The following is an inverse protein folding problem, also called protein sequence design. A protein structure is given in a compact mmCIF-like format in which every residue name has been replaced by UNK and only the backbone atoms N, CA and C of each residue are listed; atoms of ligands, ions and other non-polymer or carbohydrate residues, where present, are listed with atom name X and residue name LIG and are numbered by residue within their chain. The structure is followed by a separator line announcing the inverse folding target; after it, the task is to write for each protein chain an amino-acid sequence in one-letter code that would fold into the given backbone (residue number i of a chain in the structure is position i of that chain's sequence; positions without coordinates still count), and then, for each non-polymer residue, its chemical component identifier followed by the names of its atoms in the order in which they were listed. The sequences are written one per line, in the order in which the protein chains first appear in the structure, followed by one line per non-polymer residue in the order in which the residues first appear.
data_IF_943621401732
#
_entry.id   IF_943621401732
#
_cell.length_a   1.000
_cell.length_b   1.000
_cell.length_c   1.000
_cell.angle_alpha   90.00
_cell.angle_beta   90.00
_cell.angle_gamma   90.00
#
_symmetry.space_group_name_H-M   'P 1'
#
loop_
_entity.id
_entity.type
_entity.pdbx_description
1 polymer ?
#
# COMPACT_ATOMS: atom_id res chain seq x y z
N UNK A 1 20.91 -32.75 -7.77
CA UNK A 1 20.66 -31.33 -7.89
C UNK A 1 20.08 -30.84 -9.13
N UNK A 2 19.14 -30.07 -9.23
CA UNK A 2 18.31 -29.63 -10.12
C UNK A 2 18.42 -27.91 -9.85
N UNK A 3 18.01 -27.54 -8.86
CA UNK A 3 17.90 -26.11 -8.73
C UNK A 3 18.78 -25.30 -8.88
N UNK A 4 19.83 -25.35 -8.34
CA UNK A 4 21.17 -24.67 -8.96
C UNK A 4 21.15 -24.15 -10.36
N UNK A 5 20.35 -25.45 -11.41
CA UNK A 5 21.11 -25.17 -12.21
C UNK A 5 20.29 -23.97 -13.03
N UNK A 6 19.44 -23.89 -12.58
CA UNK A 6 18.33 -22.31 -12.87
C UNK A 6 18.54 -21.07 -12.21
N UNK A 7 18.98 -21.08 -10.75
CA UNK A 7 19.07 -20.10 -10.13
C UNK A 7 20.01 -20.06 -8.83
N UNK A 8 21.14 -19.26 -9.11
CA UNK A 8 22.61 -19.11 -8.89
C UNK A 8 22.84 -18.56 -7.40
N UNK A 9 21.94 -17.80 -7.13
CA UNK A 9 21.49 -17.10 -5.85
C UNK A 9 20.23 -17.06 -5.22
N UNK A 10 20.19 -16.95 -3.51
CA UNK A 10 18.80 -17.23 -2.74
C UNK A 10 18.15 -15.47 -3.20
N UNK A 11 19.37 -14.94 -3.28
CA UNK A 11 18.22 -13.07 -3.79
C UNK A 11 17.80 -13.62 -5.07
N UNK A 12 18.64 -13.85 -5.98
CA UNK A 12 17.76 -14.17 -7.88
C UNK A 12 16.67 -15.23 -7.38
N UNK A 13 16.49 -15.98 -6.38
CA UNK A 13 15.01 -16.93 -6.46
C UNK A 13 14.32 -16.05 -5.42
N UNK A 14 14.57 -14.98 -4.71
CA UNK A 14 13.65 -13.66 -3.91
C UNK A 14 13.25 -12.69 -5.39
N UNK A 15 14.33 -12.29 -6.18
CA UNK A 15 13.54 -11.29 -7.11
C UNK A 15 12.61 -11.92 -8.39
N UNK A 16 12.51 -13.49 -8.37
CA UNK A 16 11.42 -14.93 -9.10
C UNK A 16 10.49 -14.56 -8.33
N UNK A 17 10.44 -14.92 -7.16
CA UNK A 17 8.94 -14.87 -6.31
C UNK A 17 8.23 -13.82 -6.03
N UNK A 18 8.88 -12.74 -6.20
CA UNK A 18 8.39 -11.58 -6.53
C UNK A 18 8.19 -11.19 -7.51
N UNK A 19 8.65 -11.15 -9.15
CA UNK A 19 7.99 -10.81 -9.81
C UNK A 19 6.75 -12.19 -9.98
N UNK A 20 6.78 -13.02 -10.02
CA UNK A 20 5.93 -14.16 -10.06
C UNK A 20 4.49 -13.75 -9.52
N UNK A 21 4.84 -12.99 -8.45
CA UNK A 21 3.70 -12.06 -7.63
C UNK A 21 3.05 -10.77 -7.97
N UNK A 22 3.87 -10.11 -8.68
CA UNK A 22 3.46 -9.15 -9.53
C UNK A 22 2.74 -9.04 -10.79
N UNK A 23 2.20 -10.65 -11.30
CA UNK A 23 1.38 -10.88 -12.23
C UNK A 23 -0.04 -10.92 -11.77
N UNK A 24 -0.16 -11.08 -10.14
CA UNK A 24 -1.21 -10.85 -9.66
C UNK A 24 -2.02 -9.42 -9.44
N UNK A 25 -1.34 -8.44 -9.88
CA UNK A 25 -1.54 -7.40 -9.49
C UNK A 25 -2.05 -6.64 -11.22
N UNK A 26 -1.52 -7.28 -12.19
CA UNK A 26 -1.91 -6.35 -13.35
C UNK A 26 -3.43 -6.39 -13.86
N UNK A 27 -4.41 -5.51 -14.03
CA UNK A 27 -5.91 -5.55 -14.72
C UNK A 27 -6.12 -6.79 -15.80
N UNK A 28 -7.31 -7.36 -15.72
CA UNK A 28 -7.78 -7.98 -17.36
C UNK A 28 -7.69 -7.06 -18.20
N UNK A 29 -8.58 -6.02 -17.45
CA UNK A 29 -8.93 -4.82 -18.95
C UNK A 29 -8.95 -3.73 -18.10
N UNK A 30 -8.04 -3.00 -19.34
CA UNK A 30 -7.53 -1.16 -18.27
C UNK A 30 -8.54 -0.05 -18.66
N UNK A 31 -9.01 0.13 -17.55
CA UNK A 31 -10.15 1.35 -17.28
C UNK A 31 -9.61 2.20 -18.69
N UNK A 32 -10.88 3.30 -18.76
CA UNK A 32 -10.21 4.21 -19.80
C UNK A 32 -10.10 5.78 -19.12
N UNK A 33 -10.35 5.70 -17.76
CA UNK A 33 -9.72 7.04 -16.60
C UNK A 33 -8.64 6.25 -15.74
N UNK A 34 -7.81 7.49 -15.63
CA UNK A 34 -6.57 7.12 -15.17
C UNK A 34 -6.76 7.03 -13.29
N UNK A 35 -7.73 7.78 -13.00
CA UNK A 35 -7.98 7.51 -11.35
C UNK A 35 -8.59 6.39 -11.30
N UNK A 36 -9.53 5.43 -12.51
CA UNK A 36 -9.83 4.43 -11.66
C UNK A 36 -8.33 3.11 -12.03
N UNK A 37 -8.08 3.90 -12.86
CA UNK A 37 -6.54 2.58 -13.37
C UNK A 37 -5.64 2.17 -12.11
N UNK A 38 -5.30 3.86 -11.49
CA UNK A 38 -4.13 3.55 -10.57
C UNK A 38 -5.38 3.19 -9.46
N UNK A 39 -6.49 3.33 -9.16
CA UNK A 39 -7.06 2.82 -7.66
C UNK A 39 -7.33 0.80 -7.71
N UNK A 40 -7.73 0.60 -9.09
CA UNK A 40 -7.47 -0.79 -9.38
C UNK A 40 -6.04 -1.49 -9.09
N UNK A 41 -5.11 -0.31 -9.65
CA UNK A 41 -3.69 -1.12 -9.17
C UNK A 41 -3.66 -1.22 -7.69
N UNK A 42 -3.76 -0.51 -7.12
CA UNK A 42 -3.65 -0.29 -5.69
C UNK A 42 -4.61 -0.87 -4.84
N UNK A 43 -5.87 -1.45 -5.24
CA UNK A 43 -6.35 -1.89 -4.65
C UNK A 43 -5.83 -3.98 -4.86
N UNK A 44 -5.79 -3.94 -6.32
CA UNK A 44 -4.53 -5.30 -6.60
C UNK A 44 -3.22 -5.47 -5.89
N UNK A 45 -2.70 -4.47 -5.71
CA UNK A 45 -1.32 -4.37 -4.52
C UNK A 45 -1.74 -4.77 -3.32
N UNK A 46 -2.76 -3.85 -2.73
CA UNK A 46 -2.97 -4.57 -1.60
C UNK A 46 -3.46 -6.40 -1.45
N UNK A 47 -4.51 -6.57 -1.77
CA UNK A 47 -5.22 -7.98 -2.63
C UNK A 47 -4.10 -9.15 -2.41
N UNK A 48 -3.26 -8.70 -3.44
CA UNK A 48 -1.44 -9.62 -3.55
C UNK A 48 -0.92 -9.57 -2.45
N UNK A 49 -0.80 -8.56 -1.64
CA UNK A 49 -0.01 -8.50 -0.27
C UNK A 49 -0.33 -9.14 0.78
N UNK A 50 -2.04 -8.97 0.81
CA UNK A 50 -2.19 -9.68 1.93
C UNK A 50 -2.52 -11.23 1.82
N UNK A 51 -2.69 -11.57 0.45
CA UNK A 51 -2.28 -13.22 -0.12
C UNK A 51 -0.92 -13.84 0.17
N UNK A 52 0.01 -12.74 0.02
CA UNK A 52 1.52 -12.93 -0.19
C UNK A 52 1.97 -11.83 1.02
N UNK A 53 2.09 -11.74 2.23
CA UNK A 53 2.26 -11.18 3.07
C UNK A 53 3.81 -10.57 3.17
N UNK A 54 4.42 -11.50 3.23
CA UNK A 54 5.94 -11.33 2.91
C UNK A 54 6.30 -10.17 1.83
N UNK A 55 5.80 -10.28 0.77
CA UNK A 55 5.99 -9.17 -0.12
C UNK A 55 5.48 -7.77 0.39
N UNK A 56 4.90 -7.22 1.63
CA UNK A 56 5.04 -5.91 2.15
C UNK A 56 6.11 -5.25 2.67
N UNK A 57 6.93 -6.31 3.03
CA UNK A 57 8.63 -6.50 3.59
C UNK A 57 9.82 -5.80 2.15
N UNK A 58 8.77 -5.98 1.45
CA UNK A 58 9.36 -5.56 -0.34
C UNK A 58 9.01 -4.64 -0.82
N UNK A 59 7.74 -4.29 -0.61
CA UNK A 59 7.01 -2.95 -0.89
C UNK A 59 7.72 -1.36 -1.10
N UNK A 60 8.11 -0.46 -2.05
CA UNK A 60 8.62 0.69 -2.51
C UNK A 60 9.97 0.39 -2.28
N UNK A 61 11.00 -1.27 -2.68
CA UNK A 61 12.04 -1.12 -2.76
C UNK A 61 12.40 -0.73 -4.29
N UNK A 62 13.29 -1.44 -4.49
CA UNK A 62 13.72 -1.49 -5.98
C UNK A 62 12.63 -1.66 -7.17
N UNK A 63 12.60 -1.23 -8.39
CA UNK A 63 11.70 -1.70 -9.12
C UNK A 63 12.13 -3.17 -9.14
N UNK A 64 11.06 -3.54 -9.46
CA UNK A 64 11.50 -5.69 -10.32
C UNK A 64 11.66 -5.55 -11.22
N UNK A 65 12.79 -6.23 -12.26
CA UNK A 65 13.27 -5.61 -13.52
C UNK A 65 12.73 -7.07 -14.22
N UNK A 66 12.24 -7.96 -13.29
CA UNK A 66 11.53 -8.88 -14.08
C UNK A 66 10.01 -8.20 -15.11
N UNK A 67 9.71 -9.59 -16.22
CA UNK A 67 8.56 -9.11 -16.97
C UNK A 67 6.75 -8.71 -16.11
N UNK A 68 6.89 -9.01 -15.19
CA UNK A 68 5.85 -9.00 -14.25
C UNK A 68 5.80 -7.76 -13.96
N UNK A 69 6.46 -7.09 -13.07
CA UNK A 69 6.88 -5.53 -12.48
C UNK A 69 7.28 -4.81 -13.71
N UNK A 70 7.91 -4.68 -14.89
CA UNK A 70 8.12 -3.99 -15.81
C UNK A 70 6.47 -3.84 -16.16
N UNK A 71 5.97 -5.06 -16.87
CA UNK A 71 4.03 -4.87 -17.14
C UNK A 71 3.50 -3.98 -16.10
N UNK A 72 3.75 -4.15 -14.93
CA UNK A 72 2.64 -3.18 -13.66
C UNK A 72 3.42 -2.00 -13.94
N UNK A 73 4.33 -1.75 -13.58
CA UNK A 73 4.87 -0.24 -14.16
C UNK A 73 4.98 0.37 -15.80
N UNK A 74 4.71 -0.32 -16.81
CA UNK A 74 3.71 0.07 -17.64
C UNK A 74 2.22 0.41 -17.60
N UNK A 75 1.56 -0.59 -17.31
CA UNK A 75 0.52 -0.05 -16.84
C UNK A 75 -0.14 1.05 -15.91
N UNK A 76 0.86 1.29 -15.02
CA UNK A 76 1.13 2.43 -14.15
C UNK A 76 0.71 3.47 -14.53
N UNK A 77 2.07 3.76 -15.68
CA UNK A 77 1.94 4.81 -16.24
C UNK A 77 1.52 5.06 -17.65
N UNK A 78 1.09 4.27 -18.40
CA UNK A 78 0.17 4.45 -19.34
C UNK A 78 -1.15 4.87 -18.93
N UNK A 79 -1.64 4.55 -17.58
CA UNK A 79 -2.59 4.94 -17.41
C UNK A 79 -3.00 6.67 -17.38
N UNK A 80 -1.93 7.52 -17.22
CA UNK A 80 -1.22 8.49 -16.72
C UNK A 80 -0.63 9.43 -18.22
N UNK A 81 -0.98 8.36 -19.36
CA UNK A 81 -0.28 8.96 -21.00
C UNK A 81 -0.90 10.64 -21.19
N UNK A 82 -0.32 11.34 -21.68
CA UNK A 82 -0.70 12.70 -22.17
C UNK A 82 -1.48 13.58 -21.19
N UNK A 83 -1.17 13.20 -19.97
CA UNK A 83 -2.17 13.73 -18.67
C UNK A 83 -1.02 15.26 -18.28
N UNK A 84 0.29 14.83 -18.54
CA UNK A 84 0.85 15.70 -17.96
C UNK A 84 2.36 15.39 -18.47
N UNK A 85 3.75 15.96 -17.86
CA UNK A 85 4.90 16.21 -18.83
C UNK A 85 5.46 14.53 -18.03
N UNK A 86 6.33 13.99 -18.00
CA UNK A 86 6.79 13.14 -17.37
C UNK A 86 7.40 13.09 -15.93
N UNK A 87 8.12 14.12 -15.43
CA UNK A 87 8.22 14.66 -14.09
C UNK A 87 7.31 14.43 -13.25
N UNK A 88 5.92 15.35 -13.85
CA UNK A 88 4.60 15.45 -12.90
C UNK A 88 4.09 13.84 -13.10
N UNK A 89 4.15 12.99 -14.22
CA UNK A 89 4.02 11.95 -14.10
C UNK A 89 4.14 10.31 -12.82
N UNK A 90 5.84 10.71 -12.56
CA UNK A 90 6.49 9.85 -11.95
C UNK A 90 6.20 10.42 -10.52
N UNK A 91 6.09 11.80 -10.35
CA UNK A 91 6.10 12.04 -9.09
C UNK A 91 4.32 11.74 -8.48
N UNK A 92 3.92 12.00 -9.62
CA UNK A 92 2.28 11.33 -8.99
C UNK A 92 2.36 9.96 -8.81
N UNK A 93 2.65 8.76 -9.87
CA UNK A 93 3.03 7.36 -9.16
C UNK A 93 3.51 7.26 -7.92
N UNK A 94 5.01 8.20 -7.83
CA UNK A 94 5.32 7.90 -6.02
C UNK A 94 4.59 8.20 -5.36
N UNK A 95 3.81 9.20 -5.14
CA UNK A 95 3.00 9.91 -4.47
C UNK A 95 1.67 8.86 -4.07
N UNK A 96 1.07 8.32 -5.00
CA UNK A 96 0.19 7.28 -4.86
C UNK A 96 0.51 5.99 -4.56
N UNK A 97 1.82 5.30 -4.90
CA UNK A 97 2.39 4.08 -4.67
C UNK A 97 2.96 4.32 -2.66
N UNK A 98 3.67 5.80 -2.71
CA UNK A 98 4.38 5.48 -1.39
C UNK A 98 3.04 5.69 -0.46
N UNK A 99 1.72 6.10 -0.64
CA UNK A 99 0.45 6.35 0.11
C UNK A 99 -0.06 4.54 0.47
N UNK A 100 0.18 3.68 -0.96
CA UNK A 100 -0.59 2.41 -0.88
C UNK A 100 0.40 1.55 -0.19
N UNK A 101 1.73 1.54 -0.15
CA UNK A 101 2.50 0.84 0.19
C UNK A 101 2.75 0.88 1.74
N UNK A 102 2.56 2.44 1.96
CA UNK A 102 2.72 2.72 3.33
C UNK A 102 1.45 1.85 4.24
N UNK A 103 0.11 2.01 3.91
CA UNK A 103 -1.21 1.67 3.64
C UNK A 103 -1.09 0.22 3.90
N UNK A 104 -0.42 -0.31 3.14
CA UNK A 104 -0.28 -1.92 3.27
C UNK A 104 0.76 -2.79 4.14
N UNK A 105 1.43 -1.94 4.38
CA UNK A 105 2.28 -2.43 5.41
C UNK A 105 2.00 -2.74 6.70
N UNK A 106 1.11 -1.18 6.86
CA UNK A 106 0.64 -0.94 8.52
C UNK A 106 0.15 -2.17 8.94
N UNK A 107 -1.26 -2.41 7.57
CA UNK A 107 -2.19 -3.92 7.53
C UNK A 107 -1.45 -5.05 7.91
N UNK A 108 -0.67 -5.32 7.13
CA UNK A 108 0.08 -6.76 7.23
C UNK A 108 0.88 -7.00 8.54
N UNK A 109 1.40 -5.60 9.06
CA UNK A 109 2.23 -5.57 10.05
C UNK A 109 1.11 -5.89 11.87
N UNK A 110 -0.39 -4.93 11.44
CA UNK A 110 -1.26 -5.41 12.54
C UNK A 110 -1.79 -6.94 12.54
N UNK A 111 -1.64 -7.50 11.15
CA UNK A 111 -2.19 -8.74 10.93
C UNK A 111 -1.36 -9.79 11.70
N UNK A 112 -0.07 -9.33 11.85
CA UNK A 112 1.36 -10.36 12.01
C UNK A 112 1.00 -10.42 13.81
N UNK A 113 0.96 -8.85 14.07
CA UNK A 113 1.06 -8.61 15.91
C UNK A 113 -0.19 -9.61 16.26
N UNK A 114 -1.36 -9.70 15.60
CA UNK A 114 -2.61 -10.21 15.94
C UNK A 114 -1.94 -12.20 16.42
N UNK A 115 -1.39 -12.35 14.74
CA UNK A 115 -1.10 -13.84 15.25
C UNK A 115 -0.01 -14.22 16.04
N UNK A 116 0.95 -13.44 16.35
CA UNK A 116 2.33 -13.44 17.44
C UNK A 116 1.80 -13.37 18.88
N UNK A 117 0.92 -12.61 19.12
CA UNK A 117 -0.04 -12.09 20.53
C UNK A 117 -1.08 -13.27 20.84
N UNK A 118 -1.58 -13.27 19.65
CA UNK A 118 -3.05 -13.86 19.89
C UNK A 118 -4.24 -13.07 20.45
N UNK A 119 -4.23 -11.65 20.08
CA UNK A 119 -5.23 -10.89 20.49
C UNK A 119 -5.64 -9.98 19.33
N UNK A 120 -6.84 -9.86 18.74
CA UNK A 120 -7.45 -9.00 18.12
C UNK A 120 -7.28 -7.65 18.60
N UNK A 121 -7.09 -6.75 17.66
CA UNK A 121 -7.15 -5.26 17.71
C UNK A 121 -7.73 -5.04 18.88
N UNK A 122 -9.33 -5.05 19.20
CA UNK A 122 -9.80 -4.87 20.16
C UNK A 122 -9.38 -5.55 21.33
N UNK A 123 -9.25 -6.56 21.15
CA UNK A 123 -8.54 -7.14 22.54
C UNK A 123 -7.63 -6.81 23.38
N UNK A 124 -6.38 -6.23 22.41
CA UNK A 124 -5.35 -4.90 22.48
C UNK A 124 -5.72 -3.95 23.18
N UNK A 125 -6.55 -3.43 22.50
CA UNK A 125 -7.13 -1.78 23.02
C UNK A 125 -7.74 -2.05 24.27
N UNK A 126 -9.03 -3.19 24.79
CA UNK A 126 -9.31 -3.67 25.74
C UNK A 126 -8.31 -3.55 26.86
N UNK A 127 -7.27 -4.54 26.12
CA UNK A 127 -6.08 -4.91 27.33
C UNK A 127 -5.46 -3.46 27.83
N UNK A 128 -4.92 -2.91 26.77
CA UNK A 128 -4.07 -1.25 26.99
C UNK A 128 -4.55 -0.18 27.54
N UNK A 129 -6.37 -0.12 27.49
CA UNK A 129 -7.13 0.73 27.53
C UNK A 129 -6.69 1.38 29.34
N UNK A 130 -7.01 0.85 30.14
CA UNK A 130 -5.91 1.07 31.82
C UNK A 130 -4.98 2.25 31.99
N UNK A 131 -4.14 1.34 30.76
CA UNK A 131 -2.17 2.33 30.57
C UNK A 131 -2.86 3.50 30.20
N UNK A 132 -3.49 3.65 28.97
CA UNK A 132 -3.96 4.77 27.80
C UNK A 132 -4.88 5.71 29.24
N UNK A 133 -6.05 5.29 29.74
CA UNK A 133 -6.76 5.96 30.73
C UNK A 133 -5.90 6.47 31.70
N UNK A 134 -4.71 6.03 32.31
CA UNK A 134 -4.20 6.84 33.06
C UNK A 134 -3.08 8.12 32.80
N UNK A 135 -2.43 7.59 31.79
CA UNK A 135 -1.86 8.73 30.81
C UNK A 135 -2.45 9.80 30.50
N UNK A 136 -3.66 9.29 29.97
CA UNK A 136 -4.62 10.91 29.36
C UNK A 136 -5.03 11.36 30.74
N UNK A 137 -5.30 11.09 31.87
CA UNK A 137 -5.62 11.59 33.46
C UNK A 137 -4.44 12.67 33.39
N UNK A 138 -2.95 12.42 33.11
CA UNK A 138 -2.11 13.34 33.19
C UNK A 138 -2.48 15.36 32.74
N UNK A 139 -3.61 15.16 31.85
CA UNK A 139 -3.85 16.00 30.77
C UNK A 139 -3.05 16.38 29.91
N UNK A 140 -1.16 15.73 29.39
CA UNK A 140 -0.43 16.41 28.71
C UNK A 140 -0.74 15.80 27.52
N UNK A 141 -1.82 15.14 27.11
CA UNK A 141 -1.82 14.50 25.78
C UNK A 141 -3.76 15.31 25.35
N UNK A 142 -4.13 16.33 25.52
CA UNK A 142 -5.36 16.96 25.09
C UNK A 142 -6.12 16.45 22.98
N UNK A 143 -5.08 16.46 22.29
CA UNK A 143 -4.93 15.84 21.15
C UNK A 143 -5.19 14.21 21.10
N UNK A 144 -4.32 13.36 21.41
CA UNK A 144 -4.63 12.13 21.89
C UNK A 144 -6.02 11.41 22.55
N UNK A 145 -6.45 12.32 24.14
CA UNK A 145 -7.34 12.18 24.28
C UNK A 145 -9.26 12.34 23.21
N UNK A 146 -8.59 13.33 22.99
CA UNK A 146 -9.89 13.57 22.05
C UNK A 146 -9.67 12.67 20.78
N UNK A 147 -8.83 11.60 20.26
CA UNK A 147 -9.02 10.83 19.26
C UNK A 147 -9.34 9.35 19.95
N UNK A 148 -8.73 9.57 21.16
CA UNK A 148 -9.01 8.00 21.85
C UNK A 148 -11.23 7.90 22.18
N UNK A 149 -11.05 9.24 22.54
CA UNK A 149 -13.02 8.86 23.03
C UNK A 149 -13.77 9.42 21.82
N UNK A 150 -13.54 10.25 20.75
CA UNK A 150 -14.42 10.70 19.57
C UNK A 150 -14.47 9.84 18.22
N UNK A 151 -12.85 9.26 18.42
CA UNK A 151 -12.68 8.15 17.34
C UNK A 151 -13.38 6.79 17.16
N UNK A 152 -14.02 6.63 15.66
CA UNK A 152 -15.04 5.85 15.47
C UNK A 152 -13.45 4.80 14.49
N UNK A 153 -13.26 3.27 15.13
CA UNK A 153 -13.20 2.48 14.48
C UNK A 153 -13.36 2.22 13.20
N UNK A 154 -12.23 2.15 12.15
CA UNK A 154 -12.90 2.05 10.32
C UNK A 154 -12.05 0.85 10.04
N UNK A 155 -12.85 0.01 9.66
CA UNK A 155 -11.91 -1.06 9.24
C UNK A 155 -10.64 -0.64 8.11
N UNK A 156 -9.39 -1.59 8.25
CA UNK A 156 -8.68 -2.10 7.13
C UNK A 156 -8.83 -1.45 5.69
N UNK A 157 -10.04 -1.95 5.15
CA UNK A 157 -10.29 -1.69 3.62
C UNK A 157 -10.86 -0.33 3.62
N UNK A 158 -11.74 -0.15 4.49
CA UNK A 158 -12.69 1.56 4.43
C UNK A 158 -10.87 2.34 4.52
N UNK A 159 -10.43 2.45 5.64
CA UNK A 159 -9.08 2.98 5.79
C UNK A 159 -8.21 3.43 4.60
N UNK A 160 -8.02 2.24 3.88
CA UNK A 160 -7.17 2.13 2.41
C UNK A 160 -7.89 2.91 1.62
N UNK A 161 -8.90 2.27 1.04
CA UNK A 161 -9.77 3.25 -0.03
C UNK A 161 -9.67 4.91 0.23
N UNK A 162 -10.32 5.41 1.48
CA UNK A 162 -10.53 6.69 1.60
C UNK A 162 -9.30 7.66 1.73
N UNK A 163 -7.90 7.08 2.20
CA UNK A 163 -7.09 7.77 2.00
C UNK A 163 -6.68 7.80 0.81
N UNK A 164 -6.55 6.54 -0.19
CA UNK A 164 -6.36 6.66 -1.70
C UNK A 164 -6.88 7.51 -1.97
N UNK A 165 -8.54 7.51 -2.09
CA UNK A 165 -9.06 8.76 -2.53
C UNK A 165 -8.67 9.84 -2.53
N UNK A 166 -8.44 10.43 -1.05
CA UNK A 166 -7.60 11.80 -0.73
C UNK A 166 -6.66 11.93 -1.53
N UNK A 167 -5.71 11.14 -1.80
CA UNK A 167 -4.33 11.38 -2.30
C UNK A 167 -4.29 11.64 -3.72
N UNK A 168 -5.76 10.55 -4.35
CA UNK A 168 -5.67 10.65 -5.88
C UNK A 168 -6.54 11.99 -6.18
N UNK A 169 -7.46 12.59 -5.19
CA UNK A 169 -7.84 14.05 -5.42
C UNK A 169 -6.99 15.32 -5.47
N UNK A 170 -5.64 14.81 -4.93
CA UNK A 170 -4.51 15.74 -4.17
C UNK A 170 -3.62 15.91 -5.90
N UNK A 171 -3.60 14.27 -6.02
CA UNK A 171 -2.73 13.62 -7.71
C UNK A 171 -3.32 14.28 -9.11
N UNK A 172 -4.86 14.67 -8.88
CA UNK A 172 -5.39 15.31 -10.00
C UNK A 172 -5.70 16.82 -10.08
N UNK A 173 -5.63 17.37 -8.96
CA UNK A 173 -5.09 19.08 -8.98
C UNK A 173 -3.70 19.37 -9.25
N UNK A 174 -3.13 18.48 -9.09
CA UNK A 174 -1.32 18.70 -9.84
C UNK A 174 -1.47 18.11 -11.36
N UNK A 175 -2.09 16.99 -11.95
CA UNK A 175 -2.07 16.96 -13.27
C UNK A 175 -2.55 18.29 -13.92
N UNK A 176 -4.01 18.78 -13.51
CA UNK A 176 -4.53 19.86 -14.25
C UNK A 176 -3.75 21.06 -14.46
N UNK A 177 -2.81 21.30 -13.18
CA UNK A 177 -2.05 22.37 -13.29
C UNK A 177 -0.70 22.45 -14.12
N UNK A 178 0.07 21.20 -14.37
CA UNK A 178 0.61 20.87 -15.82
C UNK A 178 0.20 21.10 -17.14
N UNK A 179 -0.87 20.62 -17.11
CA UNK A 179 -1.53 20.92 -18.97
C UNK A 179 -1.99 22.30 -19.40
N UNK A 180 -1.33 23.72 -18.12
CA UNK A 180 -1.44 25.04 -18.34
C UNK A 180 -0.25 26.05 -18.51
#
# INVERSE_FOLDING_TARGET
MRLYGYISTKEGLFDLMVDEVQGEILPEERPGDWREALSALAHRTRRTALRHEWLADLLGGRPTLGPNGLAVTEATLAALDGLADIDTVMRAVETVSAYSNGAIRREIENLRAERATGLSELDWQRASGPHVTSMLATGRFPALAKAVYDATDVDAEASFATGLDWVLDAVAVRLTRSSA
#
